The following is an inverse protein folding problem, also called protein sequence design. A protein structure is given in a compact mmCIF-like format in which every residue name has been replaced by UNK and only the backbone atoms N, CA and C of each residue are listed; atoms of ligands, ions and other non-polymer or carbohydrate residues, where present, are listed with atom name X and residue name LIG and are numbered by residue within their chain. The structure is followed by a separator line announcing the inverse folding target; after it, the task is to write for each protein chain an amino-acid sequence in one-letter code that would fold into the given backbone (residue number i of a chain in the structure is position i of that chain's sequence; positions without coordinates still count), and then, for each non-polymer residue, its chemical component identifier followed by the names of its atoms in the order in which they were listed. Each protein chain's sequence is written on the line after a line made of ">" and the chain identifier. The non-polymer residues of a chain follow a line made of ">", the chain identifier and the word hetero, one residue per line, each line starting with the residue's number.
data_IF_543586185183
#
_entry.id   IF_543586185183
#
_cell.length_a   1.000
_cell.length_b   1.000
_cell.length_c   1.000
_cell.angle_alpha   90.00
_cell.angle_beta   90.00
_cell.angle_gamma   90.00
#
_symmetry.space_group_name_H-M   'P 1'
#
loop_
_entity.id
_entity.type
_entity.pdbx_description
1 polymer ?
#
# COMPACT_ATOMS: atom_id res chain seq x y z
N UNK A 1 6.56 -41.59 14.53
CA UNK A 1 7.88 -41.58 15.58
C UNK A 1 8.26 -39.47 15.10
N UNK A 2 9.29 -39.34 16.20
CA UNK A 2 9.14 -37.70 16.36
C UNK A 2 7.97 -36.69 16.33
N UNK A 3 7.62 -36.31 17.37
CA UNK A 3 7.36 -35.41 17.90
C UNK A 3 7.94 -33.90 18.28
N UNK A 4 7.90 -33.31 18.02
CA UNK A 4 8.98 -32.06 17.92
C UNK A 4 8.80 -31.76 19.69
N UNK A 5 8.97 -31.51 20.57
CA UNK A 5 9.02 -31.48 21.71
C UNK A 5 9.58 -29.68 21.52
N UNK A 6 8.89 -28.80 21.11
CA UNK A 6 9.22 -27.14 21.63
C UNK A 6 9.48 -27.19 22.70
N UNK A 7 11.22 -27.05 23.21
CA UNK A 7 11.54 -27.14 24.41
C UNK A 7 10.58 -26.18 25.27
N UNK A 8 10.01 -25.73 25.94
CA UNK A 8 9.51 -24.80 26.92
C UNK A 8 10.67 -23.75 27.24
N UNK A 9 10.41 -22.65 25.89
CA UNK A 9 11.17 -21.51 26.61
C UNK A 9 11.30 -20.61 27.61
N UNK A 10 12.30 -20.71 28.83
CA UNK A 10 12.03 -20.27 29.94
C UNK A 10 11.79 -18.49 29.41
N UNK A 11 10.78 -18.51 30.54
CA UNK A 11 9.93 -17.00 30.51
C UNK A 11 11.20 -15.93 30.70
N UNK A 12 11.82 -16.58 31.40
CA UNK A 12 12.89 -15.61 31.89
C UNK A 12 13.88 -15.39 30.87
N UNK A 13 14.55 -13.94 31.19
CA UNK A 13 15.19 -13.31 30.26
C UNK A 13 14.59 -13.10 28.86
N UNK A 14 13.37 -12.84 28.82
CA UNK A 14 13.05 -12.51 27.83
C UNK A 14 12.80 -10.82 27.44
N UNK A 15 13.54 -10.68 26.69
CA UNK A 15 13.42 -9.22 26.13
C UNK A 15 12.23 -8.60 25.91
N UNK A 16 11.73 -7.51 25.78
CA UNK A 16 10.39 -6.78 25.05
C UNK A 16 10.38 -5.24 25.16
N UNK A 17 9.31 -4.68 24.37
CA UNK A 17 9.06 -3.38 24.84
C UNK A 17 7.72 -2.86 24.97
N UNK A 18 7.41 -2.04 25.96
CA UNK A 18 6.29 -1.63 25.82
C UNK A 18 5.34 -0.55 24.61
N UNK A 19 4.71 -0.58 23.94
CA UNK A 19 4.02 0.11 22.62
C UNK A 19 3.99 1.69 23.27
N UNK A 20 4.83 2.18 22.44
CA UNK A 20 3.88 3.44 22.02
C UNK A 20 2.95 3.32 20.93
N UNK A 21 1.87 4.64 21.16
CA UNK A 21 1.29 5.07 20.12
C UNK A 21 1.70 5.86 18.87
N UNK A 22 1.64 5.37 17.85
CA UNK A 22 2.13 6.02 16.24
C UNK A 22 0.48 6.20 15.70
N UNK A 23 0.62 6.94 14.91
CA UNK A 23 -0.40 7.29 13.72
C UNK A 23 -0.25 6.78 12.40
N UNK A 24 -0.98 5.89 11.98
CA UNK A 24 -0.59 5.31 10.66
C UNK A 24 -1.63 6.07 9.68
N UNK A 25 -0.90 6.13 8.26
CA UNK A 25 -1.61 6.95 7.39
C UNK A 25 -1.82 6.09 6.35
N UNK A 26 -3.04 5.57 5.40
CA UNK A 26 -3.48 5.36 3.88
C UNK A 26 -3.81 6.14 3.45
N UNK A 27 -2.95 6.81 2.16
CA UNK A 27 -3.31 7.80 1.34
C UNK A 27 -3.61 7.21 -0.10
N UNK A 28 -5.07 7.11 -0.65
CA UNK A 28 -5.56 6.90 -1.66
C UNK A 28 -5.35 8.01 -2.78
N UNK A 29 -4.33 7.76 -3.77
CA UNK A 29 -4.19 8.28 -4.70
C UNK A 29 -4.40 7.76 -6.28
N UNK A 30 -5.26 9.11 -7.31
CA UNK A 30 -5.36 8.78 -8.17
C UNK A 30 -3.97 9.03 -9.20
N UNK A 31 -3.70 8.35 -10.07
CA UNK A 31 -3.08 8.81 -11.39
C UNK A 31 -3.67 8.79 -12.71
N UNK A 32 -3.59 10.11 -13.11
CA UNK A 32 -4.39 10.10 -14.36
C UNK A 32 -3.18 10.58 -15.32
N UNK A 33 -2.98 9.32 -16.73
CA UNK A 33 -2.39 9.77 -16.98
C UNK A 33 -2.80 10.28 -18.67
N UNK A 34 -2.09 11.07 -20.17
CA UNK A 34 -2.77 11.99 -20.59
C UNK A 34 -1.85 11.65 -21.35
N UNK A 35 -2.21 11.05 -22.70
CA UNK A 35 -1.58 11.26 -23.82
C UNK A 35 -2.33 11.77 -25.15
N UNK A 36 -1.67 12.40 -26.01
CA UNK A 36 -2.43 13.25 -26.92
C UNK A 36 -2.30 12.06 -28.02
N UNK A 37 -3.99 11.80 -28.92
CA UNK A 37 -3.92 11.38 -30.28
C UNK A 37 -2.72 11.47 -30.64
N UNK A 38 -2.25 10.77 -31.85
CA UNK A 38 -1.00 11.00 -33.21
C UNK A 38 -2.01 12.55 -33.61
N UNK A 39 -2.91 12.73 -33.76
CA UNK A 39 -3.57 13.64 -34.54
C UNK A 39 -3.83 14.66 -33.95
N UNK A 40 -3.56 15.05 -32.56
CA UNK A 40 -4.10 15.55 -31.74
C UNK A 40 -3.81 17.20 -31.98
N UNK A 41 -3.16 17.76 -33.11
CA UNK A 41 -2.68 18.54 -33.41
C UNK A 41 -3.76 19.29 -34.85
N UNK A 42 -4.30 18.38 -35.12
CA UNK A 42 -5.43 18.84 -36.05
C UNK A 42 -6.74 19.06 -35.74
N UNK A 43 -7.66 18.74 -34.11
CA UNK A 43 -8.14 18.99 -33.53
C UNK A 43 -8.83 20.49 -33.98
N UNK A 44 -8.12 21.35 -33.51
CA UNK A 44 -8.11 22.80 -34.10
C UNK A 44 -9.36 22.61 -35.82
N UNK A 45 -8.69 21.89 -36.36
CA UNK A 45 -8.79 22.02 -38.13
C UNK A 45 -9.89 21.34 -38.29
N UNK A 46 -10.55 20.51 -38.00
CA UNK A 46 -11.17 19.23 -38.19
C UNK A 46 -12.32 19.23 -37.41
N UNK A 47 -12.35 19.52 -35.85
CA UNK A 47 -13.23 19.13 -35.08
C UNK A 47 -13.21 20.56 -34.28
N UNK A 48 -12.91 21.10 -34.71
CA UNK A 48 -12.80 22.83 -33.96
C UNK A 48 -12.65 23.17 -32.45
N UNK A 49 -12.01 22.25 -32.28
CA UNK A 49 -11.43 21.89 -30.63
C UNK A 49 -10.35 22.69 -30.34
N UNK A 50 -10.06 23.46 -29.76
CA UNK A 50 -9.21 24.69 -29.36
C UNK A 50 -7.82 24.51 -28.29
N UNK A 51 -8.56 23.33 -27.20
CA UNK A 51 -8.23 23.03 -26.07
C UNK A 51 -7.74 21.22 -25.68
N UNK A 52 -6.93 21.23 -27.17
CA UNK A 52 -6.30 19.98 -26.98
C UNK A 52 -4.90 20.06 -26.80
N UNK A 53 -4.59 19.27 -25.43
CA UNK A 53 -3.15 19.11 -25.05
C UNK A 53 -1.95 18.10 -26.43
N UNK A 54 -1.04 19.12 -26.74
CA UNK A 54 -0.37 18.19 -27.56
C UNK A 54 1.22 17.59 -26.66
N UNK A 55 1.03 17.42 -25.45
CA UNK A 55 2.18 17.22 -24.57
C UNK A 55 1.36 16.02 -24.19
N UNK A 56 2.26 14.94 -23.63
CA UNK A 56 2.03 14.14 -22.62
C UNK A 56 1.74 14.83 -21.34
N UNK A 57 0.94 14.41 -20.27
CA UNK A 57 0.94 14.92 -18.69
C UNK A 57 0.60 14.11 -17.69
N UNK A 58 0.67 13.95 -16.89
CA UNK A 58 0.57 12.82 -15.50
C UNK A 58 0.08 13.92 -14.83
N UNK A 59 -1.57 13.31 -13.80
CA UNK A 59 -1.76 14.81 -12.93
C UNK A 59 -1.87 13.34 -11.92
N UNK A 60 -2.00 13.96 -10.31
CA UNK A 60 -2.19 13.09 -9.24
C UNK A 60 -3.28 13.71 -8.32
N UNK A 61 -3.83 13.35 -7.93
CA UNK A 61 -5.25 13.51 -6.92
C UNK A 61 -5.06 12.44 -6.03
N UNK A 62 -5.32 13.14 -4.66
CA UNK A 62 -5.68 12.34 -2.92
C UNK A 62 -6.69 12.29 -3.17
N UNK A 63 -7.61 11.05 -3.20
CA UNK A 63 -8.91 10.77 -3.27
C UNK A 63 -9.63 10.29 -2.03
N UNK A 64 -8.77 9.56 -0.73
CA UNK A 64 -9.02 9.06 0.19
C UNK A 64 -7.99 9.19 1.33
N UNK A 65 -7.96 9.69 2.51
CA UNK A 65 -7.32 9.70 3.80
C UNK A 65 -7.45 9.19 4.82
N UNK A 66 -7.32 7.87 4.91
CA UNK A 66 -7.50 7.28 6.21
C UNK A 66 -6.42 7.19 7.24
N UNK A 67 -7.00 7.08 8.67
CA UNK A 67 -6.07 7.39 9.60
C UNK A 67 -6.69 6.42 10.91
N UNK A 68 -5.29 5.69 11.08
CA UNK A 68 -5.61 4.87 12.68
C UNK A 68 -4.96 5.15 13.42
N UNK A 69 -4.64 4.65 14.89
CA UNK A 69 -3.78 4.44 15.91
C UNK A 69 -3.32 2.85 15.72
N UNK A 70 -1.84 2.80 16.13
CA UNK A 70 -1.62 1.43 15.93
C UNK A 70 -0.48 1.73 17.26
N UNK A 71 0.15 0.54 17.99
CA UNK A 71 1.37 0.06 18.80
C UNK A 71 2.27 -0.09 18.20
N UNK A 72 3.19 0.64 18.14
CA UNK A 72 5.17 0.34 18.29
C UNK A 72 6.12 0.01 19.14
N UNK A 73 6.83 -0.65 19.32
CA UNK A 73 7.99 -0.80 19.88
C UNK A 73 8.41 0.30 20.44
N UNK A 74 8.34 1.18 21.42
CA UNK A 74 9.04 1.98 22.09
C UNK A 74 10.53 1.79 22.77
N UNK A 75 11.58 1.96 21.89
CA UNK A 75 12.99 1.10 22.25
C UNK A 75 13.10 1.85 23.30
N UNK A 76 13.08 3.19 23.79
CA UNK A 76 13.14 4.13 25.56
C UNK A 76 12.63 3.07 26.00
N UNK A 77 11.98 2.11 26.21
CA UNK A 77 10.71 0.93 27.48
C UNK A 77 11.08 -0.17 26.69
N UNK A 78 12.64 -0.84 26.56
CA UNK A 78 13.13 -2.18 26.39
C UNK A 78 13.04 -2.60 28.22
N UNK A 79 12.67 -3.65 28.37
CA UNK A 79 12.42 -5.00 29.31
C UNK A 79 13.29 -5.76 29.27
N UNK A 80 13.87 -6.45 30.29
CA UNK A 80 13.98 -8.17 30.25
C UNK A 80 13.16 -8.62 31.53
N UNK A 81 12.26 -10.04 30.83
CA UNK A 81 11.38 -10.48 32.05
C UNK A 81 12.33 -11.09 33.44
N UNK A 82 11.74 -10.42 34.38
CA UNK A 82 12.70 -11.51 35.40
C UNK A 82 11.75 -12.28 36.62
N UNK A 83 11.90 -13.50 35.96
CA UNK A 83 10.78 -14.37 36.97
C UNK A 83 11.41 -13.95 38.55
N UNK A 84 9.96 -13.83 39.09
CA UNK A 84 10.07 -13.62 40.95
C UNK A 84 9.16 -14.79 41.24
N UNK A 85 9.28 -15.43 42.69
CA UNK A 85 8.56 -16.08 43.44
C UNK A 85 7.13 -15.61 43.70
N UNK A 86 7.04 -14.14 43.48
CA UNK A 86 5.37 -14.17 43.88
C UNK A 86 4.81 -13.77 42.67
N UNK A 87 5.43 -14.09 41.42
CA UNK A 87 4.54 -13.63 40.03
C UNK A 87 4.49 -14.99 39.27
N UNK A 88 3.63 -15.41 39.21
CA UNK A 88 3.35 -16.81 37.87
C UNK A 88 3.20 -16.04 36.62
N UNK A 89 4.16 -16.33 35.75
CA UNK A 89 4.26 -16.02 34.38
C UNK A 89 5.21 -17.30 33.80
N UNK A 90 3.79 -18.12 33.11
CA UNK A 90 4.21 -19.24 32.32
C UNK A 90 4.47 -19.15 30.86
N UNK A 91 3.63 -18.04 30.17
CA UNK A 91 3.84 -17.17 28.83
C UNK A 91 3.58 -15.82 28.75
N UNK A 92 4.97 -15.44 27.48
CA UNK A 92 4.73 -14.54 27.26
C UNK A 92 4.75 -14.20 26.01
N UNK A 93 4.08 -13.33 25.48
CA UNK A 93 3.51 -13.09 23.79
C UNK A 93 3.85 -12.22 23.48
N UNK A 94 4.39 -12.27 22.33
CA UNK A 94 5.16 -10.97 21.63
C UNK A 94 5.06 -10.92 19.93
N UNK A 95 4.82 -10.14 19.20
CA UNK A 95 5.32 -9.97 17.96
C UNK A 95 6.77 -9.97 17.81
N UNK A 96 6.75 -9.99 16.27
CA UNK A 96 8.23 -10.40 15.66
C UNK A 96 9.13 -9.09 16.02
N UNK A 97 8.69 -7.82 15.82
CA UNK A 97 9.44 -6.77 17.13
C UNK A 97 9.51 -6.53 18.23
N UNK A 98 9.07 -7.80 18.61
CA UNK A 98 9.54 -8.06 20.40
C UNK A 98 8.49 -6.96 21.22
N UNK A 99 7.38 -6.53 20.55
CA UNK A 99 6.42 -5.25 21.04
C UNK A 99 5.72 -6.69 22.10
N UNK A 100 5.48 -6.00 23.11
CA UNK A 100 4.95 -7.12 24.34
C UNK A 100 3.19 -7.09 24.08
N UNK A 101 2.65 -8.04 23.64
CA UNK A 101 1.08 -8.29 23.36
C UNK A 101 0.49 -8.90 24.34
N UNK A 102 0.70 -9.94 25.27
CA UNK A 102 0.22 -10.52 26.51
C UNK A 102 0.78 -10.68 27.29
N UNK A 103 0.56 -11.11 28.84
CA UNK A 103 1.52 -11.95 29.44
C UNK A 103 0.16 -13.00 29.95
N UNK A 104 0.90 -14.49 29.89
CA UNK A 104 -0.47 -15.45 30.50
C UNK A 104 -1.67 -15.89 29.54
N UNK A 105 -1.18 -15.40 28.64
CA UNK A 105 -2.71 -15.21 27.49
C UNK A 105 -2.03 -15.16 26.21
N UNK A 106 -2.58 -15.16 25.15
CA UNK A 106 -3.00 -15.19 23.73
C UNK A 106 -2.88 -13.59 23.11
N UNK A 107 -2.06 -12.36 22.71
CA UNK A 107 -1.84 -11.44 22.58
C UNK A 107 -2.68 -11.25 20.90
N UNK A 108 -3.83 -10.13 20.88
CA UNK A 108 -4.44 -10.12 19.39
C UNK A 108 -3.30 -8.79 19.01
N UNK A 109 -3.14 -9.36 17.68
CA UNK A 109 -2.58 -8.46 16.40
C UNK A 109 -3.36 -7.61 16.27
N UNK A 110 -3.09 -6.60 15.83
CA UNK A 110 -3.99 -5.58 14.99
C UNK A 110 -4.09 -5.51 13.82
N UNK A 111 -4.98 -6.07 13.23
CA UNK A 111 -5.41 -6.33 11.39
C UNK A 111 -4.97 -5.21 11.15
N UNK A 112 -4.08 -5.21 10.37
CA UNK A 112 -4.08 -4.11 9.35
C UNK A 112 -4.79 -4.33 8.20
N UNK A 113 -5.38 -2.62 7.64
CA UNK A 113 -5.91 -2.72 6.61
C UNK A 113 -5.65 -3.34 5.54
N UNK A 114 -6.61 -4.25 4.71
CA UNK A 114 -5.33 -4.80 3.60
C UNK A 114 -4.78 -4.10 2.48
N UNK A 115 -4.05 -4.06 1.99
CA UNK A 115 -3.87 -3.53 0.45
C UNK A 115 -4.65 -3.30 -0.47
N UNK A 116 -4.64 -2.08 -0.72
CA UNK A 116 -5.41 -1.46 -2.13
C UNK A 116 -5.55 -2.66 -3.06
N UNK A 117 -6.36 -2.99 -3.48
CA UNK A 117 -6.31 -3.60 -4.80
C UNK A 117 -7.09 -3.36 -5.92
N UNK A 118 -6.38 -2.55 -7.14
CA UNK A 118 -6.94 -1.74 -7.95
C UNK A 118 -7.37 -2.56 -9.35
N UNK A 119 -8.76 -2.18 -9.45
CA UNK A 119 -9.86 -3.09 -10.70
C UNK A 119 -8.87 -3.07 -11.78
N UNK A 120 -9.43 -4.15 -12.17
CA UNK A 120 -8.41 -4.07 -13.74
C UNK A 120 -8.69 -2.69 -14.49
N UNK A 121 -7.83 -2.35 -15.24
CA UNK A 121 -8.15 -1.21 -15.79
C UNK A 121 -8.66 -1.60 -17.33
N UNK A 122 -9.49 -0.81 -17.59
CA UNK A 122 -10.66 -1.27 -19.04
C UNK A 122 -9.72 -1.00 -19.74
N UNK A 123 -9.86 -1.59 -21.08
CA UNK A 123 -9.13 -2.04 -22.19
C UNK A 123 -9.91 -0.49 -22.87
N UNK A 124 -8.84 0.47 -23.28
CA UNK A 124 -9.37 1.34 -23.82
C UNK A 124 -9.20 0.86 -25.30
N UNK A 125 -10.35 1.67 -26.18
CA UNK A 125 -10.27 1.29 -28.13
C UNK A 125 -9.04 1.51 -28.62
N UNK A 126 -8.83 1.04 -29.74
CA UNK A 126 -7.81 0.76 -29.91
C UNK A 126 -8.11 2.31 -31.65
N UNK A 127 -7.41 3.17 -30.89
CA UNK A 127 -7.50 4.39 -32.34
C UNK A 127 -7.67 3.75 -33.68
N UNK A 128 -6.55 3.08 -34.01
CA UNK A 128 -6.84 2.73 -35.65
C UNK A 128 -7.94 2.26 -36.22
N UNK A 129 -8.37 1.60 -35.08
CA UNK A 129 -10.01 0.82 -35.19
C UNK A 129 -11.35 1.72 -36.19
N UNK A 130 -10.71 3.31 -35.90
CA UNK A 130 -12.00 4.57 -36.31
C UNK A 130 -11.33 5.11 -37.08
N UNK A 131 -10.13 4.86 -37.66
CA UNK A 131 -9.54 5.55 -38.93
C UNK A 131 -10.39 5.29 -39.96
N UNK A 132 -10.56 6.40 -41.38
CA UNK A 132 -11.15 6.01 -42.60
C UNK A 132 -9.73 6.29 -43.53
N UNK A 133 -9.59 5.85 -44.82
CA UNK A 133 -8.96 5.88 -45.70
C UNK A 133 -8.39 7.62 -45.36
N UNK A 134 -9.34 8.36 -45.28
CA UNK A 134 -9.18 10.02 -45.77
C UNK A 134 -8.04 10.53 -44.51
N UNK A 135 -8.01 9.51 -43.05
CA UNK A 135 -7.22 9.74 -41.84
C UNK A 135 -5.84 9.55 -42.14
N UNK A 136 -5.93 8.22 -42.65
CA UNK A 136 -4.69 7.12 -42.49
C UNK A 136 -4.05 8.16 -43.89
N UNK A 137 -4.16 8.28 -45.00
CA UNK A 137 -3.81 9.26 -45.91
C UNK A 137 -3.20 10.44 -45.89
N UNK A 138 -3.74 11.35 -45.01
CA UNK A 138 -3.32 12.65 -44.29
C UNK A 138 -2.48 12.84 -43.34
N UNK A 139 -1.77 11.38 -43.00
CA UNK A 139 -0.78 11.36 -42.06
C UNK A 139 0.40 10.74 -42.77
N UNK A 140 0.54 10.37 -44.13
CA UNK A 140 1.49 10.17 -45.18
C UNK A 140 1.88 11.41 -45.53
N UNK A 141 3.11 11.37 -45.58
CA UNK A 141 3.89 12.65 -46.04
C UNK A 141 4.51 11.85 -47.46
N UNK A 142 3.89 12.57 -48.28
CA UNK A 142 4.40 12.32 -49.54
C UNK A 142 5.68 12.73 -50.14
N UNK A 143 6.81 11.31 -50.30
CA UNK A 143 8.19 11.87 -50.26
C UNK A 143 7.98 12.34 -51.83
#
# INVERSE_FOLDING_TARGET
>A
GMGVSLAQQTVAGTTYFLPKTALRFAVKVEKTTYTPGQFAMYAFRYMKKKDVALHPAETYRVVDIRMNTIGVPDSTKQFTLNLDKKVSISEVDRDESGLLLAINAKGRQVALPERFVPAPKQPQPNPNDYMNEDILSAGSTDG
#
